data_IF_345542067924
#
_entry.id   IF_345542067924
#
_cell.length_a   1.000
_cell.length_b   1.000
_cell.length_c   1.000
_cell.angle_alpha   90.00
_cell.angle_beta   90.00
_cell.angle_gamma   90.00
#
_symmetry.space_group_name_H-M   'P 1'
#
loop_
_entity.id
_entity.type
_entity.pdbx_description
1 polymer ?
#
# COMPACT_ATOMS: atom_id res chain seq x y z
N UNK A 1 -13.81 7.98 -21.76
CA UNK A 1 -13.68 6.15 -22.44
C UNK A 1 -13.67 5.32 -21.07
N UNK A 2 -14.36 4.15 -21.47
CA UNK A 2 -15.20 3.56 -20.31
C UNK A 2 -13.73 2.71 -19.74
N UNK A 3 -13.74 2.51 -18.25
CA UNK A 3 -12.57 1.94 -17.57
C UNK A 3 -13.55 0.58 -17.38
N UNK A 4 -12.54 -0.18 -18.20
CA UNK A 4 -13.37 -1.77 -18.14
C UNK A 4 -12.54 -2.37 -16.53
N UNK A 5 -13.07 -2.05 -16.00
CA UNK A 5 -12.93 -3.11 -14.37
C UNK A 5 -13.26 -4.11 -15.01
N UNK A 6 -12.26 -5.14 -15.12
CA UNK A 6 -12.91 -6.65 -15.11
C UNK A 6 -14.28 -7.55 -14.18
N UNK A 7 -14.68 -6.92 -13.51
CA UNK A 7 -15.60 -6.67 -12.60
C UNK A 7 -16.96 -5.84 -12.55
N UNK A 8 -16.82 -4.60 -13.02
CA UNK A 8 -17.50 -3.56 -13.21
C UNK A 8 -17.73 -2.73 -14.17
N UNK A 9 -18.29 -3.06 -14.99
CA UNK A 9 -19.05 -2.08 -16.15
C UNK A 9 -19.99 -0.81 -16.08
N UNK A 10 -19.43 0.65 -15.12
CA UNK A 10 -20.43 1.27 -15.05
C UNK A 10 -20.14 2.57 -16.06
N UNK A 11 -21.08 2.42 -17.22
CA UNK A 11 -21.30 3.45 -18.14
C UNK A 11 -22.19 4.19 -18.39
N UNK A 12 -22.33 5.04 -18.85
CA UNK A 12 -23.99 6.04 -19.12
C UNK A 12 -25.21 5.37 -19.62
N UNK A 13 -25.13 3.55 -19.95
CA UNK A 13 -25.78 3.63 -20.59
C UNK A 13 -26.00 1.77 -19.34
N UNK A 14 -25.10 1.61 -18.34
CA UNK A 14 -25.56 0.86 -17.69
C UNK A 14 -26.47 1.24 -16.73
N UNK A 15 -27.59 0.58 -16.31
CA UNK A 15 -29.21 0.50 -15.85
C UNK A 15 -28.29 1.11 -14.58
N UNK A 16 -29.01 2.53 -13.99
CA UNK A 16 -29.16 2.80 -12.17
C UNK A 16 -29.35 1.78 -11.46
N UNK A 17 -28.73 1.67 -10.16
CA UNK A 17 -28.75 0.60 -9.10
C UNK A 17 -27.89 -0.50 -9.55
N UNK A 18 -27.35 -0.56 -10.48
CA UNK A 18 -26.28 -1.56 -10.98
C UNK A 18 -25.34 -1.86 -9.41
N UNK A 19 -25.32 -3.10 -9.13
CA UNK A 19 -24.13 -3.13 -7.94
C UNK A 19 -23.29 -4.10 -8.25
N UNK A 20 -21.87 -4.37 -7.74
CA UNK A 20 -20.74 -4.62 -7.76
C UNK A 20 -19.87 -4.65 -6.73
N UNK A 21 -18.86 -5.97 -6.35
CA UNK A 21 -18.50 -5.82 -5.23
C UNK A 21 -17.31 -4.94 -5.07
N UNK A 22 -17.22 -4.33 -3.42
CA UNK A 22 -15.85 -3.28 -3.54
C UNK A 22 -14.63 -4.30 -3.34
N UNK A 23 -14.01 -4.50 -4.04
CA UNK A 23 -12.80 -5.05 -3.78
C UNK A 23 -12.19 -6.51 -3.28
N UNK A 24 -11.62 -5.36 -2.01
CA UNK A 24 -11.82 -6.70 -0.55
C UNK A 24 -12.83 -6.46 0.29
N UNK A 25 -13.22 -5.31 0.17
CA UNK A 25 -14.75 -5.01 1.56
C UNK A 25 -15.63 -5.93 1.47
N UNK A 26 -16.15 -7.05 2.19
CA UNK A 26 -16.72 -7.85 1.31
C UNK A 26 -18.12 -7.62 1.90
N UNK A 27 -18.20 -6.56 3.32
CA UNK A 27 -19.56 -5.95 3.20
C UNK A 27 -20.07 -4.37 2.91
N UNK A 28 -19.01 -4.10 1.17
CA UNK A 28 -18.61 -2.94 0.64
C UNK A 28 -19.17 -3.00 -0.67
N UNK A 29 -20.01 -2.21 -1.55
CA UNK A 29 -20.22 -2.46 -2.81
C UNK A 29 -20.24 -1.52 -3.39
N UNK A 30 -19.83 -1.32 -5.03
CA UNK A 30 -20.34 -0.20 -5.72
C UNK A 30 -21.77 0.04 -6.51
N UNK A 31 -22.37 1.18 -6.36
CA UNK A 31 -23.27 1.32 -7.35
C UNK A 31 -23.28 2.14 -8.35
N UNK A 32 -23.89 1.59 -9.21
CA UNK A 32 -23.77 2.30 -10.98
C UNK A 32 -24.38 3.08 -10.72
N UNK A 33 -24.56 4.38 -11.05
CA UNK A 33 -25.47 6.17 -11.15
C UNK A 33 -25.05 6.67 -12.25
N UNK A 34 -26.02 6.74 -13.49
CA UNK A 34 -25.11 7.33 -14.55
C UNK A 34 -23.68 7.62 -14.99
N UNK A 35 -23.10 6.02 -14.98
CA UNK A 35 -21.95 6.11 -15.18
C UNK A 35 -20.80 6.31 -14.30
N UNK A 36 -21.28 6.87 -13.27
CA UNK A 36 -20.56 6.63 -11.89
C UNK A 36 -20.59 5.77 -11.13
N UNK A 37 -19.72 5.15 -10.41
CA UNK A 37 -19.39 3.64 -9.18
C UNK A 37 -19.41 4.99 -8.34
N UNK A 38 -20.66 4.45 -7.15
CA UNK A 38 -20.45 5.56 -5.74
C UNK A 38 -20.16 4.10 -4.92
N UNK A 39 -19.18 3.67 -4.22
CA UNK A 39 -18.90 2.96 -3.04
C UNK A 39 -20.00 3.30 -1.75
N UNK A 40 -21.05 1.92 -2.00
CA UNK A 40 -21.99 1.99 -0.46
C UNK A 40 -21.81 0.63 0.45
N UNK A 41 -21.82 0.90 1.60
CA UNK A 41 -21.75 -0.03 2.88
C UNK A 41 -22.90 -0.84 2.75
N UNK A 42 -22.96 -2.37 3.14
CA UNK A 42 -23.92 -3.09 3.63
C UNK A 42 -24.40 -2.65 4.64
N UNK A 43 -25.52 -2.47 5.30
CA UNK A 43 -26.34 -2.58 6.63
C UNK A 43 -25.79 -3.45 8.11
N UNK A 44 -25.56 -3.09 8.88
CA UNK A 44 -24.49 -3.77 9.92
C UNK A 44 -24.63 -5.47 10.18
N UNK A 45 -24.05 -6.03 10.03
CA UNK A 45 -24.17 -7.77 10.26
C UNK A 45 -24.30 -8.52 8.50
N UNK A 46 -24.11 -7.73 7.71
CA UNK A 46 -24.53 -8.42 6.58
C UNK A 46 -23.23 -8.13 5.82
N UNK A 47 -23.43 -9.26 4.46
CA UNK A 47 -21.86 -9.48 3.70
C UNK A 47 -22.93 -8.63 2.12
N UNK A 48 -21.96 -8.23 0.84
CA UNK A 48 -22.23 -8.32 -0.02
C UNK A 48 -22.16 -9.13 -0.84
N UNK A 49 -23.33 -10.27 -1.40
CA UNK A 49 -23.12 -11.20 -2.12
C UNK A 49 -22.72 -10.76 -3.30
N UNK A 50 -22.01 -11.15 -4.45
CA UNK A 50 -21.18 -11.06 -5.73
C UNK A 50 -22.42 -11.86 -6.91
N UNK A 51 -23.19 -12.87 -6.03
CA UNK A 51 -24.00 -14.04 -6.89
C UNK A 51 -25.37 -13.08 -6.97
N UNK A 52 -25.57 -12.43 -5.67
CA UNK A 52 -27.16 -12.12 -6.00
C UNK A 52 -26.99 -10.57 -6.03
N UNK A 53 -25.60 -9.68 -6.09
CA UNK A 53 -25.64 -8.16 -6.41
C UNK A 53 -26.30 -7.56 -5.22
N UNK A 54 -26.20 -7.87 -4.03
CA UNK A 54 -27.28 -7.37 -2.99
C UNK A 54 -26.40 -7.91 -1.13
N UNK A 55 -26.16 -7.39 -0.39
CA UNK A 55 -26.27 -7.13 0.87
C UNK A 55 -27.15 -8.68 1.50
N UNK A 56 -26.46 -9.78 2.03
CA UNK A 56 -27.27 -11.05 2.56
C UNK A 56 -26.59 -10.77 4.38
N UNK A 57 -27.19 -11.40 5.19
CA UNK A 57 -27.54 -11.86 6.36
C UNK A 57 -26.41 -13.25 6.14
N UNK A 58 -25.39 -12.97 7.11
CA UNK A 58 -24.97 -14.27 7.30
C UNK A 58 -24.37 -14.54 8.82
N UNK A 59 -24.60 -15.60 9.28
CA UNK A 59 -24.23 -15.85 10.77
C UNK A 59 -22.95 -14.98 10.89
N UNK A 60 -21.94 -15.60 10.30
CA UNK A 60 -20.47 -15.18 10.93
C UNK A 60 -20.11 -13.97 9.38
N UNK A 61 -19.87 -13.13 9.73
CA UNK A 61 -19.40 -11.91 8.97
C UNK A 61 -18.19 -12.65 8.45
N UNK A 62 -17.37 -12.53 9.60
CA UNK A 62 -15.64 -12.80 9.43
C UNK A 62 -15.46 -14.00 8.46
N UNK A 63 -16.27 -15.10 9.10
CA UNK A 63 -15.85 -16.12 8.34
C UNK A 63 -16.23 -16.62 6.76
N UNK A 64 -17.73 -15.94 6.77
CA UNK A 64 -17.70 -15.46 5.14
C UNK A 64 -17.12 -14.44 4.07
N UNK A 65 -16.78 -13.55 4.89
CA UNK A 65 -15.41 -12.71 4.16
C UNK A 65 -14.38 -13.69 3.95
N UNK A 66 -13.59 -13.69 5.26
CA UNK A 66 -12.42 -14.94 5.13
C UNK A 66 -13.28 -15.71 4.02
N UNK A 67 -13.89 -16.62 3.77
CA UNK A 67 -13.93 -17.26 2.29
C UNK A 67 -14.24 -16.71 1.09
N UNK A 68 -14.19 -15.60 1.29
CA UNK A 68 -14.63 -14.68 -0.13
C UNK A 68 -13.10 -14.36 -0.56
N UNK A 69 -11.80 -14.58 0.39
CA UNK A 69 -10.80 -13.98 0.36
C UNK A 69 -11.00 -12.05 0.37
N UNK A 70 -11.59 -11.94 0.76
CA UNK A 70 -12.05 -10.47 1.25
C UNK A 70 -12.28 -10.29 2.63
N UNK A 71 -12.23 -8.87 3.39
CA UNK A 71 -12.67 -8.58 4.45
C UNK A 71 -13.41 -7.83 5.27
N UNK A 72 -14.08 -8.06 6.63
CA UNK A 72 -15.48 -7.15 7.01
C UNK A 72 -14.37 -5.65 7.53
N UNK A 73 -14.53 -4.86 6.41
CA UNK A 73 -14.75 -3.33 6.87
C UNK A 73 -15.60 -2.80 7.88
N UNK A 74 -15.24 -2.12 8.47
CA UNK A 74 -16.02 -1.20 9.05
C UNK A 74 -16.65 -2.45 10.62
N UNK A 75 -15.87 -2.69 11.36
CA UNK A 75 -16.23 -2.99 13.02
C UNK A 75 -16.43 -1.77 13.83
N UNK A 76 -17.37 -1.84 13.78
CA UNK A 76 -18.41 -0.63 14.55
C UNK A 76 -18.91 -1.54 15.69
N UNK A 77 -17.79 -2.26 16.60
CA UNK A 77 -18.07 -2.85 17.78
C UNK A 77 -18.37 -1.75 18.80
N UNK A 78 -19.51 -1.28 18.77
CA UNK A 78 -20.08 -0.67 20.48
C UNK A 78 -19.40 0.73 20.81
N UNK A 79 -19.84 2.19 20.75
CA UNK A 79 -19.77 3.17 21.11
C UNK A 79 -20.93 3.98 21.01
N UNK A 80 -21.75 4.23 22.00
CA UNK A 80 -23.12 4.50 21.68
C UNK A 80 -22.27 6.42 22.50
N UNK A 81 -23.02 7.02 21.00
CA UNK A 81 -23.21 8.64 21.72
C UNK A 81 -21.80 9.14 21.39
N UNK A 82 -21.24 10.08 20.28
CA UNK A 82 -22.05 11.65 20.47
C UNK A 82 -21.75 12.18 18.71
N UNK A 83 -22.86 12.39 18.54
CA UNK A 83 -22.59 13.48 17.32
C UNK A 83 -21.60 14.39 17.06
N UNK A 84 -20.37 14.06 16.65
CA UNK A 84 -19.36 14.57 15.74
C UNK A 84 -18.99 14.13 14.31
N UNK A 85 -19.61 15.13 13.18
CA UNK A 85 -19.29 15.11 12.02
C UNK A 85 -17.78 15.42 11.97
N UNK A 86 -17.66 14.28 11.35
CA UNK A 86 -15.84 14.05 10.37
C UNK A 86 -15.51 12.49 10.32
N UNK A 87 -15.03 12.04 11.17
CA UNK A 87 -13.85 11.28 10.68
C UNK A 87 -13.98 10.05 11.27
N UNK A 88 -15.27 9.64 12.07
CA UNK A 88 -15.18 8.31 13.00
C UNK A 88 -14.64 8.04 13.86
N UNK A 89 -13.31 7.03 14.62
CA UNK A 89 -12.59 6.79 15.57
C UNK A 89 -11.41 7.89 15.54
N UNK A 90 -11.64 8.93 14.69
CA UNK A 90 -10.21 10.30 14.84
C UNK A 90 -11.24 11.16 15.10
N UNK A 91 -10.39 12.17 16.43
CA UNK A 91 -10.74 13.40 16.34
C UNK A 91 -9.51 14.11 17.17
N UNK A 92 -10.02 15.52 16.83
CA UNK A 92 -8.68 16.64 16.87
C UNK A 92 -8.38 16.84 18.29
N UNK A 93 -6.97 16.74 19.19
CA UNK A 93 -6.72 17.37 19.88
C UNK A 93 -7.50 18.41 20.76
N UNK A 94 -7.58 17.77 22.04
CA UNK A 94 -8.87 18.31 22.61
C UNK A 94 -8.34 19.84 23.00
N UNK A 95 -7.27 20.15 22.89
CA UNK A 95 -6.82 21.80 23.31
C UNK A 95 -6.53 22.28 21.87
N UNK A 96 -6.63 22.06 20.18
CA UNK A 96 -6.75 22.35 19.29
C UNK A 96 -5.55 22.31 19.05
N UNK A 97 -4.69 21.69 19.47
CA UNK A 97 -3.30 21.36 18.98
C UNK A 97 -3.59 20.77 17.55
N UNK A 98 -2.93 21.28 16.38
CA UNK A 98 -2.68 20.59 15.24
C UNK A 98 -1.77 19.60 15.07
N UNK A 99 -0.78 19.73 16.03
CA UNK A 99 0.12 19.15 16.05
C UNK A 99 0.22 17.25 16.75
N UNK A 100 -1.38 17.09 17.17
CA UNK A 100 -1.64 16.49 18.25
C UNK A 100 -3.24 16.29 17.65
N UNK A 101 -3.82 14.56 17.32
CA UNK A 101 -4.80 13.95 17.68
C UNK A 101 -5.45 12.59 18.23
N UNK A 102 -6.78 12.36 18.29
CA UNK A 102 -6.58 11.38 19.55
C UNK A 102 -7.55 9.99 17.80
N UNK A 103 -6.55 8.93 18.41
CA UNK A 103 -7.49 7.74 17.64
C UNK A 103 -8.17 6.64 18.97
N UNK A 104 -8.85 6.25 18.70
CA UNK A 104 -9.44 5.44 19.62
C UNK A 104 -9.03 5.87 21.20
N UNK A 105 -9.14 6.64 21.12
CA UNK A 105 -8.91 7.53 22.56
C UNK A 105 -7.79 7.83 22.91
N UNK A 106 -6.88 7.31 22.40
CA UNK A 106 -5.09 7.72 22.74
C UNK A 106 -4.96 8.93 21.37
N UNK A 107 -3.76 9.47 22.37
CA UNK A 107 -3.05 10.92 21.94
C UNK A 107 -2.36 10.82 20.54
N UNK A 108 -2.05 10.79 20.14
CA UNK A 108 -0.46 10.57 18.78
C UNK A 108 -0.36 12.21 18.06
N UNK A 109 0.87 12.04 18.41
CA UNK A 109 1.76 12.98 18.40
C UNK A 109 1.71 13.35 16.64
N UNK A 110 1.66 14.36 16.03
CA UNK A 110 1.50 14.42 14.52
C UNK A 110 3.04 14.78 14.35
N UNK A 111 3.56 13.60 13.08
CA UNK A 111 4.80 13.91 12.65
C UNK A 111 5.56 15.33 12.30
N UNK A 112 6.74 15.10 12.61
CA UNK A 112 7.13 16.30 12.14
C UNK A 112 6.96 16.81 10.88
N UNK A 113 6.69 18.22 10.48
CA UNK A 113 5.83 18.71 8.84
C UNK A 113 4.85 18.01 8.57
N UNK A 114 3.67 17.47 9.33
CA UNK A 114 2.53 16.86 8.99
C UNK A 114 1.74 18.04 10.20
N UNK A 115 0.39 18.08 9.76
CA UNK A 115 -0.80 18.72 10.84
C UNK A 115 -1.96 17.27 10.79
N UNK A 116 -2.60 17.64 11.82
CA UNK A 116 -4.05 16.70 11.32
C UNK A 116 -5.24 17.73 11.11
N UNK A 117 -5.46 17.26 10.07
CA UNK A 117 -6.71 17.94 9.13
C UNK A 117 -7.96 17.41 9.38
N UNK A 118 -8.89 17.66 10.40
CA UNK A 118 -10.29 17.14 10.84
C UNK A 118 -11.05 17.12 9.16
N UNK A 119 -10.69 18.16 8.60
CA UNK A 119 -11.42 17.97 7.13
C UNK A 119 -11.19 16.78 6.28
N UNK A 120 -9.49 16.65 6.69
CA UNK A 120 -9.44 15.39 5.47
C UNK A 120 -9.38 14.00 6.49
N UNK A 121 -10.22 13.90 7.65
CA UNK A 121 -10.15 13.17 8.62
C UNK A 121 -8.36 12.01 8.46
N UNK A 122 -6.89 12.99 7.92
CA UNK A 122 -5.82 12.33 8.05
C UNK A 122 -4.93 13.11 8.22
N UNK A 123 -3.75 13.14 8.28
CA UNK A 123 -2.37 13.81 8.30
C UNK A 123 -2.18 14.19 7.00
N UNK A 124 -2.49 15.90 7.09
CA UNK A 124 -1.87 16.75 5.95
C UNK A 124 -0.54 17.00 6.22
N UNK A 125 0.38 17.67 4.99
CA UNK A 125 1.84 18.02 4.69
C UNK A 125 1.10 19.92 4.98
N UNK A 126 2.29 20.31 6.58
CA UNK A 126 2.02 21.80 7.34
C UNK A 126 2.57 22.44 6.45
N UNK A 127 2.41 23.45 5.47
CA UNK A 127 3.03 24.54 4.66
C UNK A 127 3.54 25.26 5.31
N UNK A 128 3.69 25.66 6.53
CA UNK A 128 4.02 26.20 7.57
C UNK A 128 4.70 25.31 8.82
N UNK A 129 6.00 25.52 9.29
CA UNK A 129 6.35 24.93 10.85
C UNK A 129 5.40 25.25 11.76
N UNK A 130 4.45 24.41 12.70
CA UNK A 130 4.14 24.23 13.01
C UNK A 130 3.78 23.30 14.13
N UNK A 131 4.59 22.21 13.66
CA UNK A 131 4.46 21.05 14.66
C UNK A 131 5.91 20.51 14.69
N UNK A 132 6.95 21.25 14.48
CA UNK A 132 8.39 21.24 14.18
C UNK A 132 9.29 21.12 13.07
N UNK A 133 10.23 21.59 12.82
CA UNK A 133 11.08 21.99 11.87
C UNK A 133 10.29 20.83 10.12
N UNK A 134 9.63 21.27 9.91
CA UNK A 134 10.10 20.98 7.82
C UNK A 134 10.69 22.39 7.64
N UNK A 135 11.82 22.10 7.27
CA UNK A 135 12.18 23.08 6.21
C UNK A 135 11.23 22.83 4.58
N UNK A 136 10.08 23.39 4.48
CA UNK A 136 9.24 23.60 3.18
C UNK A 136 8.74 22.46 2.93
N UNK A 137 7.74 22.53 2.16
CA UNK A 137 6.71 20.77 1.40
C UNK A 137 7.12 19.57 0.68
N UNK A 138 6.71 19.13 0.03
CA UNK A 138 7.25 18.19 -0.72
C UNK A 138 8.74 18.75 -1.66
N UNK A 139 8.89 20.08 -1.80
CA UNK A 139 10.01 20.22 -2.21
C UNK A 139 11.33 19.98 -1.50
N UNK A 140 11.12 20.21 -0.29
CA UNK A 140 12.21 19.72 0.47
C UNK A 140 12.85 18.65 0.58
N UNK A 141 12.01 17.12 0.10
CA UNK A 141 12.65 15.89 0.16
C UNK A 141 13.14 15.77 -1.30
N UNK A 142 13.06 16.35 -2.41
CA UNK A 142 13.69 16.08 -3.79
C UNK A 142 14.41 17.12 -4.11
N UNK A 143 15.32 18.21 -3.33
CA UNK A 143 16.51 19.24 -3.63
C UNK A 143 15.57 19.98 -4.99
N UNK A 144 16.70 21.10 -5.92
CA UNK A 144 16.14 21.97 -6.12
C UNK A 144 16.14 21.26 -7.67
N UNK A 145 16.63 19.91 -7.95
CA UNK A 145 16.92 20.21 -9.66
C UNK A 145 16.72 18.42 -9.11
N UNK A 146 16.22 17.84 -10.76
CA UNK A 146 16.34 16.17 -10.59
C UNK A 146 17.93 15.50 -10.44
N UNK A 147 17.77 14.16 -10.13
CA UNK A 147 19.01 13.79 -9.84
C UNK A 147 20.01 13.49 -10.66
N UNK A 148 20.95 13.16 -10.90
CA UNK A 148 21.94 12.64 -11.71
C UNK A 148 22.34 10.89 -11.70
N UNK A 149 22.15 10.47 -10.44
CA UNK A 149 22.03 9.28 -9.83
C UNK A 149 20.39 9.40 -8.85
N UNK A 150 19.89 7.69 -9.24
CA UNK A 150 18.64 8.18 -8.76
C UNK A 150 18.52 7.22 -7.48
N UNK A 151 19.24 8.10 -6.64
CA UNK A 151 19.43 7.83 -5.45
C UNK A 151 17.56 7.39 -4.22
N UNK A 152 17.42 6.55 -3.55
CA UNK A 152 16.54 6.93 -2.75
C UNK A 152 15.60 7.81 -2.26
N UNK A 153 15.17 8.57 -2.46
CA UNK A 153 14.44 9.64 -1.50
C UNK A 153 13.45 9.32 0.06
N UNK A 154 13.38 8.11 0.30
CA UNK A 154 13.03 7.06 1.12
C UNK A 154 13.62 5.93 1.08
N UNK A 155 13.80 5.40 2.17
CA UNK A 155 14.80 3.65 2.57
C UNK A 155 14.48 3.67 4.04
N UNK A 156 14.12 2.44 3.89
CA UNK A 156 13.85 1.69 5.41
C UNK A 156 14.73 0.84 5.65
N UNK A 157 15.52 0.15 6.01
CA UNK A 157 16.12 -1.21 6.11
C UNK A 157 16.12 -2.11 7.36
N UNK A 158 15.67 -1.37 8.19
CA UNK A 158 14.84 -2.14 9.71
C UNK A 158 16.32 -2.77 10.74
N UNK A 159 17.43 -2.09 10.26
CA UNK A 159 18.66 -2.94 10.45
C UNK A 159 19.06 -2.48 12.05
N UNK A 160 20.16 -3.08 12.72
CA UNK A 160 19.51 -2.93 14.08
C UNK A 160 18.15 -2.56 14.97
N UNK A 161 17.32 -3.20 14.48
CA UNK A 161 15.82 -3.45 14.78
C UNK A 161 15.63 -1.87 14.98
N UNK A 162 15.56 -0.86 14.14
CA UNK A 162 15.78 0.50 14.23
C UNK A 162 14.68 0.94 12.91
N UNK A 163 13.76 1.63 13.07
CA UNK A 163 12.69 2.07 12.32
C UNK A 163 13.09 2.96 11.48
N UNK A 164 14.09 3.83 11.69
CA UNK A 164 15.20 4.96 10.92
C UNK A 164 14.58 4.86 9.65
N UNK A 165 13.77 5.93 8.82
CA UNK A 165 13.76 6.25 7.57
C UNK A 165 14.74 6.99 7.01
N UNK A 166 15.93 6.55 6.06
CA UNK A 166 16.88 7.52 5.57
C UNK A 166 16.58 8.25 4.36
N UNK A 167 16.83 8.91 4.16
CA UNK A 167 17.17 9.80 2.73
C UNK A 167 18.20 9.91 1.91
N UNK A 168 18.66 9.09 1.03
CA UNK A 168 20.16 8.61 0.36
C UNK A 168 20.21 9.95 -0.20
N UNK A 169 19.19 10.74 -0.72
CA UNK A 169 19.39 11.93 -1.54
C UNK A 169 19.76 13.09 -1.11
N UNK A 170 18.92 13.04 0.22
CA UNK A 170 19.76 14.17 1.05
C UNK A 170 20.87 13.92 2.46
N UNK A 171 21.48 12.07 2.50
CA UNK A 171 22.45 11.89 3.58
C UNK A 171 21.63 12.13 4.54
N UNK A 172 20.54 12.49 4.94
CA UNK A 172 20.07 12.67 6.45
C UNK A 172 18.99 11.65 7.42
N UNK A 173 18.22 11.29 8.15
CA UNK A 173 17.55 10.55 8.53
C UNK A 173 16.01 11.89 8.87
N UNK A 174 15.04 10.88 8.13
CA UNK A 174 13.81 11.46 7.95
C UNK A 174 13.06 11.51 9.17
N UNK A 175 12.38 12.69 9.44
CA UNK A 175 11.59 12.08 10.72
C UNK A 175 9.76 12.02 10.20
N UNK A 176 10.04 10.63 9.56
CA UNK A 176 8.60 9.95 9.81
C UNK A 176 8.17 9.10 10.33
N UNK A 177 6.88 9.43 10.75
CA UNK A 177 6.13 8.45 11.76
C UNK A 177 5.62 6.94 11.38
N UNK A 178 5.95 6.17 11.65
CA UNK A 178 5.84 4.19 11.82
C UNK A 178 5.50 4.16 13.21
N UNK A 179 4.11 3.54 12.57
CA UNK A 179 3.22 2.19 13.63
C UNK A 179 3.99 1.02 12.97
N UNK A 180 4.33 -0.38 14.51
CA UNK A 180 3.97 -1.19 13.68
C UNK A 180 2.75 -1.89 14.98
N UNK A 181 2.16 -2.53 14.15
CA UNK A 181 1.86 -4.20 15.51
C UNK A 181 2.00 -5.27 14.98
N UNK A 182 2.56 -6.03 16.43
CA UNK A 182 2.77 -7.41 16.61
C UNK A 182 4.30 -7.87 16.13
N UNK A 183 4.30 -7.48 14.87
CA UNK A 183 5.99 -7.36 13.41
C UNK A 183 6.51 -7.50 14.43
N UNK A 184 7.55 -8.15 14.92
CA UNK A 184 9.18 -7.68 15.41
C UNK A 184 10.14 -7.64 14.49
N UNK A 185 11.16 -6.51 15.23
CA UNK A 185 12.38 -6.01 14.43
C UNK A 185 13.28 -7.07 14.54
N UNK A 186 14.03 -7.36 13.68
CA UNK A 186 14.85 -8.81 14.27
C UNK A 186 16.18 -8.15 13.43
N UNK A 187 17.35 -8.17 14.07
CA UNK A 187 18.72 -7.69 13.31
C UNK A 187 18.37 -6.67 11.76
N UNK A 188 18.59 -7.54 10.76
CA UNK A 188 18.12 -6.89 9.15
C UNK A 188 16.57 -7.02 8.66
N UNK A 189 15.46 -6.99 9.49
CA UNK A 189 14.05 -7.00 8.72
C UNK A 189 13.25 -7.07 9.57
N UNK A 190 11.79 -7.01 9.28
CA UNK A 190 10.81 -6.70 9.86
C UNK A 190 10.00 -8.03 9.68
N UNK A 191 9.94 -8.85 11.01
CA UNK A 191 9.38 -10.17 10.75
C UNK A 191 8.22 -10.91 11.08
N UNK A 192 7.73 -11.38 10.85
CA UNK A 192 6.03 -11.75 10.69
C UNK A 192 6.00 -13.07 10.82
N UNK A 193 5.57 -13.95 12.21
CA UNK A 193 5.02 -15.16 12.16
C UNK A 193 3.74 -15.38 12.72
N UNK A 194 3.77 -17.18 13.09
CA UNK A 194 2.48 -17.48 12.70
C UNK A 194 1.85 -17.54 14.13
N UNK A 195 2.12 -16.91 15.03
CA UNK A 195 1.42 -16.97 16.08
C UNK A 195 0.30 -15.35 16.25
N UNK A 196 1.46 -14.73 15.55
CA UNK A 196 0.56 -13.29 15.51
C UNK A 196 -0.82 -13.09 14.75
N UNK A 197 -0.86 -12.23 15.19
CA UNK A 197 -2.85 -12.35 14.86
C UNK A 197 -3.18 -11.23 13.54
N UNK A 198 -2.85 -10.03 13.66
CA UNK A 198 -2.63 -8.68 12.39
C UNK A 198 -1.73 -7.63 12.85
N UNK A 199 -0.24 -8.63 12.50
CA UNK A 199 1.16 -7.37 12.83
C UNK A 199 0.89 -7.26 10.77
N UNK A 200 1.81 -5.74 11.37
CA UNK A 200 1.61 -4.91 9.90
C UNK A 200 3.48 -3.84 10.34
N UNK A 201 3.53 -3.63 9.20
CA UNK A 201 4.80 -2.14 9.56
C UNK A 201 4.19 -1.15 8.61
N UNK A 202 3.97 0.02 9.60
CA UNK A 202 3.15 0.93 8.85
C UNK A 202 3.65 2.62 8.51
N UNK A 203 3.55 3.29 7.30
CA UNK A 203 4.35 4.44 7.26
C UNK A 203 3.35 5.77 6.80
N UNK A 204 3.32 6.39 8.19
CA UNK A 204 2.41 7.50 7.08
C UNK A 204 2.74 8.80 6.46
N UNK A 205 4.34 8.49 5.83
CA UNK A 205 4.70 9.80 5.33
C UNK A 205 4.09 9.46 3.73
N UNK A 206 3.04 8.89 3.82
CA UNK A 206 2.97 8.72 2.22
C UNK A 206 0.68 9.18 2.23
N UNK A 207 0.25 9.57 3.36
CA UNK A 207 -0.77 9.98 3.26
C UNK A 207 -1.30 11.05 2.61
N UNK A 208 -2.50 10.82 1.92
CA UNK A 208 -2.91 12.24 1.15
C UNK A 208 -2.27 12.80 -0.18
N UNK A 209 -0.77 11.89 -0.19
CA UNK A 209 0.35 12.17 -0.92
C UNK A 209 0.34 11.33 -2.16
N UNK A 210 0.14 12.67 -3.53
CA UNK A 210 0.14 12.38 -4.88
C UNK A 210 1.20 11.60 -5.27
N UNK A 211 1.21 10.66 -5.79
CA UNK A 211 2.45 9.65 -6.46
C UNK A 211 2.35 10.20 -7.62
N UNK A 212 3.34 10.74 -8.27
CA UNK A 212 3.60 11.47 -10.09
C UNK A 212 4.29 10.18 -10.78
N UNK A 213 4.13 10.92 -12.07
CA UNK A 213 4.82 9.81 -12.83
C UNK A 213 6.46 9.83 -12.37
N UNK A 214 7.62 9.25 -13.00
CA UNK A 214 8.86 9.13 -12.42
C UNK A 214 8.87 9.04 -11.16
N UNK A 215 8.13 8.23 -10.43
CA UNK A 215 8.18 7.49 -9.15
C UNK A 215 7.99 5.77 -9.54
N UNK A 216 9.95 5.29 -8.31
CA UNK A 216 9.79 4.00 -8.47
C UNK A 216 9.64 3.18 -6.82
N UNK A 217 9.28 2.12 -6.85
CA UNK A 217 9.01 1.20 -5.69
C UNK A 217 9.91 0.09 -5.26
N UNK A 218 10.88 0.05 -4.25
CA UNK A 218 11.46 -1.37 -4.37
C UNK A 218 10.77 -1.79 -2.78
N UNK A 219 10.81 -3.04 -3.04
CA UNK A 219 10.53 -3.53 -1.73
C UNK A 219 11.28 -4.98 -1.48
N UNK A 220 12.45 -5.88 -0.65
CA UNK A 220 13.17 -6.64 -0.54
C UNK A 220 12.14 -7.79 0.84
N UNK A 221 12.07 -8.46 0.25
CA UNK A 221 11.19 -9.53 1.26
C UNK A 221 11.86 -11.23 1.18
N UNK A 222 11.47 -12.01 2.15
CA UNK A 222 11.69 -13.55 1.43
C UNK A 222 10.44 -14.19 2.62
N UNK A 223 10.12 -14.70 1.61
CA UNK A 223 8.67 -15.15 1.93
C UNK A 223 9.05 -16.62 3.40
N UNK A 224 8.63 -16.94 4.67
CA UNK A 224 8.77 -18.49 5.12
C UNK A 224 8.08 -19.55 4.58
N UNK A 225 9.17 -20.61 4.75
CA UNK A 225 8.43 -22.22 4.24
C UNK A 225 7.18 -22.65 4.56
N UNK A 226 6.49 -22.44 5.55
CA UNK A 226 5.18 -22.65 5.94
C UNK A 226 4.17 -20.99 5.17
N UNK A 227 4.73 -20.23 4.49
CA UNK A 227 3.82 -19.21 4.05
C UNK A 227 2.48 -20.08 3.37
N UNK A 228 1.19 -19.81 2.87
CA UNK A 228 0.31 -20.60 2.77
C UNK A 228 0.40 -20.98 1.39
N UNK A 229 0.12 -22.08 0.82
CA UNK A 229 0.35 -22.12 -0.46
C UNK A 229 -0.99 -21.64 -1.52
N UNK A 230 -0.88 -21.21 -3.03
CA UNK A 230 -1.79 -20.50 -3.38
C UNK A 230 -2.48 -19.31 -3.21
N UNK A 231 -2.45 -19.13 -2.06
CA UNK A 231 -2.71 -17.23 -1.78
C UNK A 231 -2.18 -16.28 -1.93
N UNK A 232 -2.54 -15.40 -2.33
CA UNK A 232 -2.28 -14.05 -2.71
C UNK A 232 -1.80 -13.36 -0.98
N UNK A 233 -0.34 -12.92 -1.01
CA UNK A 233 0.16 -12.38 -0.07
C UNK A 233 0.22 -11.02 -0.30
N UNK A 234 -0.05 -10.08 0.58
CA UNK A 234 0.28 -8.53 0.40
C UNK A 234 1.53 -8.17 1.12
N UNK A 235 2.61 -7.78 0.28
CA UNK A 235 3.71 -6.92 0.47
C UNK A 235 3.47 -5.44 0.71
N UNK A 236 3.07 -5.31 -0.05
CA UNK A 236 3.05 -3.50 -0.02
C UNK A 236 1.74 -3.14 0.01
N UNK A 237 0.78 -2.29 0.25
CA UNK A 237 -0.65 -1.71 0.11
C UNK A 237 -0.90 -0.48 0.91
N UNK A 238 -1.58 0.29 0.31
CA UNK A 238 -2.40 1.63 0.99
C UNK A 238 -3.95 1.47 1.55
N UNK A 239 -4.09 0.45 1.62
CA UNK A 239 -5.00 -0.31 2.28
C UNK A 239 -5.37 -0.76 3.85
N UNK A 240 -5.62 0.62 4.63
CA UNK A 240 -5.07 -0.20 6.09
C UNK A 240 -6.27 0.52 6.52
N UNK A 241 -7.56 0.82 6.15
CA UNK A 241 -8.49 1.06 6.85
C UNK A 241 -9.68 1.48 5.92
N UNK A 242 -11.27 1.46 6.45
CA UNK A 242 -12.09 1.38 5.28
C UNK A 242 -12.63 2.74 5.04
N UNK A 243 -11.42 4.07 4.98
CA UNK A 243 -11.11 5.13 4.71
C UNK A 243 -10.69 5.17 3.67
N UNK A 244 -9.56 4.09 3.25
CA UNK A 244 -8.56 4.14 2.25
C UNK A 244 -8.19 3.00 1.32
N UNK A 245 -9.31 3.63 0.13
CA UNK A 245 -9.39 2.52 -0.82
C UNK A 245 -8.01 2.46 -1.49
N UNK A 246 -7.71 1.03 -1.52
CA UNK A 246 -6.34 0.98 -2.07
C UNK A 246 -5.70 1.38 -3.26
N UNK A 247 -4.82 2.02 -3.84
CA UNK A 247 -4.35 2.54 -4.64
C UNK A 247 -3.45 2.58 -5.46
N UNK A 248 -2.31 1.24 -4.16
CA UNK A 248 -1.11 1.00 -4.61
C UNK A 248 -1.15 -0.21 -4.25
N UNK A 249 -0.96 -1.52 -4.75
CA UNK A 249 -0.72 -2.83 -3.96
C UNK A 249 0.27 -3.81 -4.81
N UNK A 250 1.24 -4.14 -4.05
CA UNK A 250 2.37 -5.35 -4.40
C UNK A 250 1.84 -6.59 -4.03
N UNK A 251 1.59 -7.83 -4.09
CA UNK A 251 1.31 -8.69 -3.66
C UNK A 251 1.85 -9.70 -4.89
N UNK A 252 2.42 -11.37 -3.59
CA UNK A 252 2.64 -12.35 -4.18
C UNK A 252 1.53 -13.49 -4.02
N UNK A 253 1.76 -14.14 -5.00
CA UNK A 253 0.74 -15.47 -4.80
C UNK A 253 1.93 -16.94 -5.75
N UNK A 254 1.75 -17.54 -4.48
CA UNK A 254 2.35 -18.61 -4.37
C UNK A 254 1.98 -19.68 -6.00
N UNK A 255 2.16 -20.14 -6.87
CA UNK A 255 1.83 -20.41 -8.34
C UNK A 255 1.99 -22.58 -8.43
N UNK A 256 3.00 -22.83 -7.07
CA UNK A 256 3.55 -24.00 -7.39
C UNK A 256 4.59 -23.96 -6.00
N UNK A 257 5.66 -25.20 -5.81
CA UNK A 257 6.53 -25.48 -4.93
C UNK A 257 7.66 -23.76 -5.01
N UNK A 258 8.33 -23.98 -6.42
CA UNK A 258 9.01 -22.66 -6.92
C UNK A 258 8.35 -21.21 -7.22
N UNK A 259 7.43 -22.10 -7.98
CA UNK A 259 6.55 -20.51 -8.87
C UNK A 259 6.09 -19.50 -8.03
N UNK A 260 6.11 -18.25 -8.36
CA UNK A 260 5.46 -17.10 -7.68
C UNK A 260 5.13 -16.02 -8.78
N UNK A 261 3.57 -15.79 -8.65
CA UNK A 261 2.98 -14.73 -9.47
C UNK A 261 3.29 -13.11 -8.20
N UNK A 262 4.40 -12.43 -9.02
CA UNK A 262 4.08 -11.10 -8.46
C UNK A 262 2.95 -9.97 -9.02
N UNK A 263 2.35 -9.64 -8.57
CA UNK A 263 1.49 -8.60 -9.14
C UNK A 263 1.40 -6.91 -8.42
N UNK A 264 1.61 -6.45 -9.39
CA UNK A 264 1.09 -4.92 -8.81
C UNK A 264 0.13 -4.21 -9.33
N UNK A 265 -0.70 -3.49 -8.51
CA UNK A 265 -1.84 -2.78 -9.24
C UNK A 265 -1.56 -1.42 -8.40
N UNK A 266 -2.19 -0.44 -9.46
CA UNK A 266 -2.37 1.34 -9.06
C UNK A 266 -3.47 1.71 -9.21
N UNK A 267 -4.65 2.32 -8.54
CA UNK A 267 -5.38 3.31 -9.03
C UNK A 267 -4.80 4.70 -9.26
N UNK A 268 -5.16 5.11 -10.56
CA UNK A 268 -5.34 6.67 -11.55
C UNK A 268 -6.20 7.58 -10.69
N UNK A 269 -5.94 8.91 -10.54
CA UNK A 269 -6.25 9.87 -10.18
C UNK A 269 -7.78 10.16 -11.51
N UNK A 270 -7.64 9.91 -12.73
CA UNK A 270 -8.73 9.26 -13.82
C UNK A 270 -10.12 8.40 -13.33
N UNK A 271 -9.97 7.68 -12.26
CA UNK A 271 -10.37 6.37 -11.75
C UNK A 271 -10.13 4.93 -12.55
N UNK A 272 -9.08 5.01 -13.34
CA UNK A 272 -8.91 3.65 -13.90
C UNK A 272 -7.51 3.03 -12.75
N UNK A 273 -8.13 1.70 -12.89
CA UNK A 273 -6.95 0.50 -12.46
C UNK A 273 -6.26 0.01 -13.39
N UNK A 274 -4.74 0.06 -12.92
CA UNK A 274 -3.95 -0.78 -13.87
C UNK A 274 -3.00 -1.53 -13.05
N UNK A 275 -3.25 -2.96 -13.70
CA UNK A 275 -2.54 -4.20 -12.72
C UNK A 275 -1.27 -4.78 -13.89
N UNK A 276 0.07 -5.12 -13.41
CA UNK A 276 0.72 -5.63 -14.07
C UNK A 276 1.35 -7.03 -13.31
N UNK A 277 1.96 -8.26 -14.03
CA UNK A 277 2.10 -9.46 -13.20
C UNK A 277 3.86 -10.02 -13.71
N UNK A 278 4.48 -10.52 -13.27
CA UNK A 278 5.30 -11.28 -13.42
C UNK A 278 5.56 -12.53 -12.72
N UNK A 279 6.19 -14.04 -13.52
CA UNK A 279 5.86 -15.19 -12.67
C UNK A 279 7.66 -15.43 -12.62
N UNK A 280 8.22 -15.67 -11.23
CA UNK A 280 9.30 -15.97 -11.35
C UNK A 280 9.57 -17.45 -10.75
N UNK A 281 10.81 -17.92 -11.22
CA UNK A 281 10.82 -19.46 -10.45
C UNK A 281 11.38 -19.73 -9.49
N UNK A 282 11.70 -19.97 -7.98
CA UNK A 282 12.93 -19.26 -7.27
C UNK A 282 13.63 -21.22 -7.80
N UNK A 283 15.06 -20.78 -7.96
CA UNK A 283 16.17 -21.82 -8.43
C UNK A 283 16.73 -21.64 -7.32
N UNK A 284 16.64 -21.16 -5.97
CA UNK A 284 17.02 -20.79 -4.54
C UNK A 284 16.25 -21.07 -3.40
N UNK A 285 16.66 -21.71 -2.51
CA UNK A 285 16.31 -22.21 -1.20
C UNK A 285 15.51 -20.76 -0.48
N UNK A 286 16.37 -19.38 -0.89
CA UNK A 286 17.04 -18.56 -0.16
C UNK A 286 15.08 -17.93 -0.11
N UNK A 287 14.56 -17.85 -0.92
CA UNK A 287 12.99 -17.29 -1.16
C UNK A 287 13.03 -15.55 -0.95
N UNK A 288 14.82 -15.22 -1.21
CA UNK A 288 14.93 -13.76 -1.14
C UNK A 288 14.28 -12.38 -2.34
N UNK A 289 13.64 -12.13 -2.57
CA UNK A 289 12.82 -11.34 -3.99
C UNK A 289 12.79 -10.01 -4.21
N UNK A 290 13.40 -9.18 -4.66
CA UNK A 290 13.49 -7.88 -4.74
C UNK A 290 12.51 -7.72 -6.03
N UNK A 291 11.70 -6.62 -5.87
CA UNK A 291 10.55 -6.57 -6.20
C UNK A 291 10.74 -4.90 -6.53
N UNK A 292 11.42 -4.57 -7.78
CA UNK A 292 11.55 -2.67 -7.81
C UNK A 292 10.20 -2.44 -9.38
N UNK A 293 9.35 -1.89 -8.91
CA UNK A 293 8.26 -0.90 -10.01
C UNK A 293 8.64 0.37 -10.34
N UNK A 294 8.31 0.76 -11.79
CA UNK A 294 8.22 2.34 -11.69
C UNK A 294 6.93 2.75 -12.12
N UNK A 295 6.80 3.64 -12.15
CA UNK A 295 5.19 4.68 -12.50
C UNK A 295 5.90 5.43 -13.50
N UNK A 296 6.15 4.74 -14.82
CA UNK A 296 6.45 5.86 -15.71
C UNK A 296 5.66 6.87 -16.15
N UNK A 297 5.77 7.23 -17.34
CA UNK A 297 5.47 8.11 -17.63
C UNK A 297 4.29 8.01 -18.54
N UNK A 298 4.42 7.06 -19.65
CA UNK A 298 3.05 6.29 -20.38
C UNK A 298 3.21 4.93 -19.67
N UNK A 299 3.53 4.04 -19.08
CA UNK A 299 3.50 2.84 -18.74
C UNK A 299 3.96 2.59 -17.08
N UNK A 300 3.20 1.66 -16.82
CA UNK A 300 3.79 1.28 -15.66
C UNK A 300 5.30 -0.16 -16.09
N UNK A 301 5.30 -0.58 -15.19
CA UNK A 301 7.01 -1.34 -15.78
C UNK A 301 7.49 -2.09 -14.69
N UNK A 302 8.60 -2.68 -14.72
CA UNK A 302 9.26 -3.09 -13.81
C UNK A 302 10.22 -4.83 -13.64
N UNK A 303 11.04 -4.80 -12.71
CA UNK A 303 11.13 -6.25 -12.38
C UNK A 303 11.10 -7.16 -11.24
N UNK A 304 11.05 -8.07 -10.98
CA UNK A 304 10.84 -9.01 -9.40
C UNK A 304 12.39 -9.60 -10.06
N UNK A 305 13.09 -9.85 -9.22
CA UNK A 305 14.61 -10.44 -8.88
C UNK A 305 15.05 -11.59 -8.06
N UNK A 306 15.25 -12.66 -7.95
CA UNK A 306 15.82 -13.26 -7.01
C UNK A 306 16.94 -13.38 -6.90
N UNK A 307 17.16 -13.20 -5.22
CA UNK A 307 18.33 -12.81 -4.94
C UNK A 307 19.16 -14.11 -4.20
N UNK A 308 20.61 -14.03 -4.21
CA UNK A 308 21.58 -15.11 -3.05
C UNK A 308 21.32 -14.67 -1.72
N UNK A 309 20.56 -15.84 -0.87
CA UNK A 309 20.62 -15.30 0.66
C UNK A 309 21.62 -15.24 1.02
N UNK A 310 23.01 -15.27 0.90
CA UNK A 310 24.39 -14.99 1.36
C UNK A 310 25.05 -13.51 0.98
N UNK A 311 24.28 -12.96 -0.39
CA UNK A 311 24.58 -11.55 -0.83
C UNK A 311 23.36 -11.14 -1.07
N UNK A 312 22.87 -10.02 -0.85
CA UNK A 312 21.25 -9.23 -1.48
C UNK A 312 21.86 -8.81 -2.57
N UNK A 313 23.09 -7.95 -2.78
CA UNK A 313 24.01 -7.99 -4.76
C UNK A 313 23.71 -8.65 -5.47
N UNK A 314 24.16 -10.16 -5.03
CA UNK A 314 24.15 -11.19 -6.04
C UNK A 314 22.76 -11.65 -6.83
N UNK A 315 22.67 -11.24 -7.71
CA UNK A 315 21.16 -11.65 -8.39
C UNK A 315 21.09 -13.04 -8.96
N UNK A 316 20.34 -13.94 -8.60
CA UNK A 316 20.45 -15.06 -9.53
C UNK A 316 19.34 -14.86 -10.93
N UNK A 317 18.25 -14.95 -10.95
CA UNK A 317 17.82 -14.04 -12.27
C UNK A 317 16.85 -13.06 -11.75
N UNK A 318 16.39 -12.54 -13.04
CA UNK A 318 15.33 -11.35 -12.87
C UNK A 318 14.74 -11.63 -14.42
N UNK A 319 13.49 -11.36 -13.46
CA UNK A 319 12.06 -11.35 -14.53
C UNK A 319 11.25 -9.57 -14.46
N UNK A 320 11.10 -9.38 -15.65
CA UNK A 320 10.07 -8.29 -16.35
C UNK A 320 9.11 -8.00 -16.44
N UNK A 321 8.66 -7.28 -15.28
CA UNK A 321 6.85 -7.33 -15.29
C UNK A 321 6.08 -6.82 -16.65
N UNK A 322 5.12 -7.51 -17.51
CA UNK A 322 4.69 -6.97 -18.51
C UNK A 322 4.60 -5.70 -18.71
N UNK A 323 5.32 -4.73 -18.98
CA UNK A 323 4.42 -3.06 -19.41
C UNK A 323 2.73 -2.83 -19.83
N UNK A 324 2.50 -2.25 -18.77
CA UNK A 324 1.33 -1.60 -19.18
C UNK A 324 0.93 -0.17 -19.57
N UNK A 325 0.54 0.48 -20.18
CA UNK A 325 0.11 1.58 -20.86
C UNK A 325 -0.91 1.90 -19.98
N UNK A 326 -0.36 3.32 -19.34
CA UNK A 326 -1.55 4.64 -18.81
C UNK A 326 -1.64 5.94 -19.28
N UNK A 327 -2.64 6.82 -19.55
CA UNK A 327 -2.38 8.16 -20.21
C UNK A 327 -1.66 8.81 -19.46
N UNK A 328 -0.79 9.87 -19.99
CA UNK A 328 0.04 10.87 -19.36
C UNK A 328 -0.44 11.55 -18.56
N UNK A 329 -0.09 12.44 -17.29
CA UNK A 329 0.15 13.15 -16.76
C UNK A 329 -0.86 12.43 -15.56
N UNK A 330 -1.34 11.51 -15.44
CA UNK A 330 -2.20 10.68 -14.42
C UNK A 330 -0.85 10.56 -13.41
N UNK A 331 -1.84 10.81 -12.18
CA UNK A 331 -1.01 10.07 -10.72
C UNK A 331 -1.89 9.17 -10.29
N UNK A 332 -0.68 8.69 -9.07
CA UNK A 332 -1.74 7.67 -8.83
C UNK A 332 -2.90 8.42 -7.99
N UNK A 333 -4.10 7.89 -7.89
CA UNK A 333 -4.94 8.12 -6.77
C UNK A 333 -4.18 8.42 -4.94
N UNK A 334 -4.52 9.66 -4.84
CA UNK A 334 -4.08 9.76 -3.54
C UNK A 334 -5.47 9.05 -2.49
N UNK A 335 -4.90 8.64 -1.70
CA UNK A 335 -5.36 7.98 -0.21
C UNK A 335 -5.17 8.51 1.01
N UNK A 336 -6.03 7.89 1.68
CA UNK A 336 -6.11 9.05 3.22
C UNK A 336 -5.10 8.23 4.00
N UNK A 337 -4.37 7.39 3.17
CA UNK A 337 -3.35 6.38 4.14
C UNK A 337 -2.10 6.24 3.45
N UNK A 338 -1.69 5.51 4.27
CA UNK A 338 0.12 5.57 3.70
C UNK A 338 0.10 4.43 3.57
N UNK A 339 1.76 3.60 3.52
CA UNK A 339 2.06 2.04 3.06
C UNK A 339 2.14 1.66 4.53
N UNK A 340 1.49 0.47 3.94
CA UNK A 340 1.39 -1.02 4.94
C UNK A 340 2.53 -1.95 4.22
N UNK A 341 3.62 -2.40 5.15
CA UNK A 341 4.76 -3.72 5.05
C UNK A 341 3.65 -4.73 5.23
N UNK A 342 3.59 -5.33 4.28
CA UNK A 342 3.30 -7.12 4.94
C UNK A 342 1.53 -6.98 5.82
N UNK A 343 1.11 -8.08 5.61
CA UNK A 343 -0.31 -8.20 6.46
C UNK A 343 0.07 -9.82 7.33
N UNK A 344 0.76 -9.61 8.10
CA UNK A 344 1.04 -11.58 8.86
C UNK A 344 -0.73 -12.05 9.46
N UNK A 345 -0.22 -13.19 9.70
CA UNK A 345 -1.52 -14.38 9.69
C UNK A 345 -2.25 -13.39 10.75
N UNK A 346 -3.78 -13.11 10.67
CA UNK A 346 -4.89 -13.66 9.27
C UNK A 346 -4.96 -12.71 8.45
N UNK A 347 -4.14 -12.20 7.79
CA UNK A 347 -3.89 -11.88 6.32
C UNK A 347 -2.82 -11.81 5.39
N UNK A 348 -1.80 -13.04 6.01
CA UNK A 348 -1.25 -14.37 5.63
C UNK A 348 0.20 -13.88 4.95
N UNK A 349 0.77 -13.19 5.45
CA UNK A 349 2.36 -12.67 4.83
C UNK A 349 3.17 -13.43 6.18
N UNK A 350 4.12 -14.80 6.08
CA UNK A 350 4.76 -15.45 6.65
C UNK A 350 5.86 -15.31 6.27
N UNK A 351 7.08 -14.61 6.93
CA UNK A 351 8.28 -14.32 6.26
C UNK A 351 9.00 -12.43 6.69
N UNK A 352 10.04 -12.23 6.16
CA UNK A 352 10.74 -10.99 6.48
C UNK A 352 10.65 -9.98 5.30
N UNK A 353 10.26 -8.75 5.65
CA UNK A 353 10.73 -7.75 4.72
C UNK A 353 12.12 -7.10 5.27
N UNK A 354 12.73 -6.91 4.27
CA UNK A 354 14.36 -6.82 4.54
C UNK A 354 14.34 -5.10 4.17
N UNK A 355 14.09 -4.35 3.48
CA UNK A 355 14.00 -2.94 3.12
C UNK A 355 12.30 -2.90 2.28
N UNK A 356 12.30 -1.47 2.50
CA UNK A 356 11.07 -0.68 1.38
C UNK A 356 12.15 0.52 0.87
N UNK A 357 11.98 1.26 -0.53
CA UNK A 357 12.76 2.09 -0.89
C UNK A 357 11.66 2.87 -1.96
N UNK A 358 11.76 4.11 -2.05
CA UNK A 358 10.93 5.46 -2.78
C UNK A 358 11.49 5.67 -3.51
N UNK A 359 11.88 6.30 -5.22
CA UNK A 359 12.87 7.05 -5.64
C UNK A 359 11.64 7.78 -6.80
N UNK A 360 12.04 9.19 -6.24
CA UNK A 360 11.40 10.03 -7.72
C UNK A 360 12.39 10.89 -7.55
N UNK A 361 12.24 11.90 -8.90
CA UNK A 361 12.90 13.17 -9.39
C UNK A 361 14.08 13.02 -9.62
N UNK A 362 14.18 11.62 -10.70
CA UNK A 362 15.44 11.26 -10.93
C UNK A 362 15.54 11.88 -12.32
N UNK A 363 16.95 12.16 -12.91
CA UNK A 363 16.73 12.46 -14.71
C UNK A 363 16.61 10.91 -15.41
N UNK A 364 17.03 9.97 -14.74
CA UNK A 364 16.66 8.54 -15.25
C UNK A 364 16.70 7.53 -13.91
N UNK A 365 15.33 7.22 -14.17
CA UNK A 365 14.48 6.27 -12.89
C UNK A 365 15.02 5.20 -13.44
N UNK A 366 15.25 4.89 -14.26
CA UNK A 366 15.86 2.95 -14.61
C UNK A 366 17.33 2.92 -14.33
N UNK A 367 17.81 3.84 -13.77
CA UNK A 367 18.86 3.11 -12.85
C UNK A 367 18.79 2.62 -11.84
N UNK A 368 17.19 2.14 -11.38
CA UNK A 368 16.86 2.09 -10.35
C UNK A 368 16.38 0.43 -10.93
N UNK A 369 16.17 0.39 -11.93
CA UNK A 369 16.05 -1.30 -12.49
C UNK A 369 17.94 -1.69 -12.61
N UNK A 370 18.04 -3.22 -11.93
CA UNK A 370 19.11 -4.01 -12.08
C UNK A 370 19.21 -4.07 -13.79
N UNK A 371 20.54 -3.83 -13.90
CA UNK A 371 20.88 -4.30 -15.24
C UNK A 371 21.16 -5.62 -15.40
N UNK A 372 20.64 -6.27 -16.04
CA UNK A 372 20.76 -7.65 -16.61
C UNK A 372 22.63 -7.92 -17.20
N UNK A 373 23.11 -8.30 -16.20
CA UNK A 373 24.20 -8.80 -16.21
C UNK A 373 24.19 -10.04 -17.53
N UNK A 374 24.60 -9.45 -18.80
CA UNK A 374 24.57 -10.66 -19.87
C UNK A 374 26.24 -11.34 -19.25
N UNK A 375 25.62 -12.68 -18.97
CA UNK A 375 26.96 -13.65 -18.61
C UNK A 375 26.99 -14.33 -20.18
N UNK A 376 27.98 -13.56 -20.63
CA UNK A 376 28.24 -13.75 -21.71
C UNK A 376 29.36 -15.14 -21.63
#
# INVERSE_FOLDING_TARGET
ENVNCAIATCIPSTPAGTRYPSGRCCNKYFECNGGALTEMSCPNGLVFSIAERACIQVIDTKAVCDMQERYVCDVNTGGVGTNTTGCGAYSPDPFGNPCRFLFGGYTINAPQGTMWSQTACSLVFANTDQCGQLQSGSSAFFGAQPADFCNAVFLATFDNGQRTVYSERQQQNLAVAVSTQEARLQQNGLVFDSTMQRPYGYYFFFNNRAIKENTAFRVRFALDQNAPSNRRIDILSNNFCELCPETVSITVTPRGPNQREVTATFLLTNGQSVTTSALINNEVASNELEVTLVFGQTSIYGQVSELSGNNPNSVIQTVNFTPVQKPSGVEVQPNRCGFMLGQGPNSNFLGLIDDFAVFEYCQDINQVLRQQQTIG
#
